data_IF_060547501360
#
_entry.id   IF_060547501360
#
_cell.length_a   1.000
_cell.length_b   1.000
_cell.length_c   1.000
_cell.angle_alpha   90.00
_cell.angle_beta   90.00
_cell.angle_gamma   90.00
#
_symmetry.space_group_name_H-M   'P 1'
#
loop_
_entity.id
_entity.type
_entity.pdbx_description
1 polymer ?
#
# COMPACT_ATOMS: atom_id res chain seq x y z
N UNK A 1 -59.78 -9.65 -12.39
CA UNK A 1 -58.43 -10.17 -12.18
C UNK A 1 -57.48 -10.02 -12.64
N UNK A 2 -56.58 -9.08 -13.26
CA UNK A 2 -55.39 -8.53 -14.15
C UNK A 2 -54.99 -7.66 -13.86
N UNK A 3 -54.22 -7.28 -12.59
CA UNK A 3 -53.69 -5.61 -12.47
C UNK A 3 -52.61 -5.99 -11.54
N UNK A 4 -52.31 -7.03 -11.05
CA UNK A 4 -51.02 -7.05 -9.56
C UNK A 4 -49.69 -7.59 -10.15
N UNK A 5 -49.63 -7.84 -11.47
CA UNK A 5 -48.37 -8.49 -11.94
C UNK A 5 -47.39 -7.35 -12.70
N UNK A 6 -47.96 -6.15 -12.62
CA UNK A 6 -46.93 -5.12 -13.11
C UNK A 6 -46.32 -4.76 -12.14
N UNK A 7 -46.07 -5.03 -10.91
CA UNK A 7 -45.48 -3.96 -9.94
C UNK A 7 -44.05 -4.98 -9.48
N UNK A 8 -43.96 -6.22 -9.90
CA UNK A 8 -42.48 -7.09 -9.52
C UNK A 8 -41.92 -6.88 -10.15
N UNK A 9 -41.68 -6.15 -11.13
CA UNK A 9 -40.60 -6.10 -12.49
C UNK A 9 -40.24 -4.65 -12.32
N UNK A 10 -40.28 -3.66 -11.22
CA UNK A 10 -39.59 -2.31 -10.63
C UNK A 10 -38.25 -2.30 -9.93
N UNK A 11 -38.47 -3.17 -8.95
CA UNK A 11 -37.70 -3.38 -7.86
C UNK A 11 -36.34 -4.05 -8.71
N UNK A 12 -35.95 -4.54 -9.74
CA UNK A 12 -34.79 -5.04 -9.77
C UNK A 12 -33.34 -4.02 -10.56
N UNK A 13 -34.44 -2.54 -10.85
CA UNK A 13 -33.23 -1.48 -11.26
C UNK A 13 -33.11 -0.91 -9.99
N UNK A 14 -32.51 -1.38 -8.98
CA UNK A 14 -31.17 -1.34 -8.21
C UNK A 14 -30.17 -1.97 -8.48
N UNK A 15 -30.04 -2.16 -9.27
CA UNK A 15 -28.37 -2.73 -9.98
C UNK A 15 -27.15 -1.52 -8.77
N UNK A 16 -26.81 -2.74 -7.80
CA UNK A 16 -25.65 -1.73 -7.04
C UNK A 16 -24.35 -1.39 -7.95
N UNK A 17 -24.21 -0.16 -7.91
CA UNK A 17 -23.11 0.86 -8.70
C UNK A 17 -21.75 0.28 -7.20
N UNK A 18 -21.19 -0.89 -7.32
CA UNK A 18 -20.09 -0.74 -6.77
C UNK A 18 -19.04 0.02 -6.67
N UNK A 19 -18.51 1.06 -6.41
CA UNK A 19 -17.59 1.88 -6.51
C UNK A 19 -16.42 0.99 -6.97
N UNK A 20 -15.51 1.33 -8.09
CA UNK A 20 -14.17 0.19 -8.34
C UNK A 20 -13.17 1.69 -7.83
N UNK A 21 -12.40 1.01 -6.42
CA UNK A 21 -11.45 1.72 -6.18
C UNK A 21 -10.14 0.98 -6.82
N UNK A 22 -8.91 1.77 -7.20
CA UNK A 22 -7.49 1.37 -7.97
C UNK A 22 -6.80 1.80 -6.98
N UNK A 23 -6.18 1.12 -6.61
CA UNK A 23 -4.80 1.33 -6.07
C UNK A 23 -3.18 1.48 -7.22
N UNK A 24 -2.93 2.39 -7.50
CA UNK A 24 -1.65 2.47 -8.45
C UNK A 24 -0.77 1.50 -8.37
N UNK A 25 -0.84 0.77 -6.88
CA UNK A 25 0.66 -0.40 -6.72
C UNK A 25 0.30 -1.29 -5.79
N UNK A 26 1.26 -2.32 -5.99
CA UNK A 26 0.82 -4.14 -5.18
C UNK A 26 1.50 -4.01 -4.18
N UNK A 27 0.84 -4.72 -3.18
CA UNK A 27 1.89 -4.86 -2.01
C UNK A 27 2.56 -5.10 -1.62
N UNK A 28 3.68 -4.65 -1.39
CA UNK A 28 5.38 -5.22 -1.01
C UNK A 28 5.69 -4.14 -2.22
N UNK A 29 5.40 -3.58 -3.16
CA UNK A 29 6.04 -2.63 -4.12
C UNK A 29 6.49 -1.23 -3.28
N UNK A 30 7.87 -0.55 -4.04
CA UNK A 30 8.67 0.38 -2.92
C UNK A 30 7.98 1.40 -3.98
N UNK A 31 7.99 2.33 -3.86
CA UNK A 31 7.65 3.68 -4.29
C UNK A 31 8.46 5.03 -3.96
N UNK A 32 9.24 5.81 -5.02
CA UNK A 32 9.59 7.04 -5.27
C UNK A 32 8.63 8.26 -5.19
N UNK A 33 9.09 9.15 -4.40
CA UNK A 33 8.37 10.32 -4.33
C UNK A 33 9.41 11.07 -4.66
N UNK A 34 9.36 11.94 -5.98
CA UNK A 34 9.85 12.97 -6.85
C UNK A 34 9.68 14.58 -6.70
N UNK A 35 10.27 15.24 -5.87
CA UNK A 35 9.66 16.72 -6.11
C UNK A 35 10.24 17.06 -7.61
N UNK A 36 9.04 17.54 -8.29
CA UNK A 36 8.58 18.27 -9.70
C UNK A 36 9.74 18.88 -9.78
N UNK A 37 9.94 20.37 -8.64
CA UNK A 37 10.68 21.83 -8.78
C UNK A 37 12.21 20.76 -8.78
N UNK A 38 12.40 20.48 -8.50
CA UNK A 38 13.70 19.72 -8.24
C UNK A 38 14.75 18.54 -9.17
N UNK A 39 13.28 17.91 -10.20
CA UNK A 39 13.18 16.85 -11.06
C UNK A 39 14.66 17.15 -11.86
N UNK A 40 15.09 17.96 -12.58
CA UNK A 40 16.52 18.21 -13.17
C UNK A 40 17.92 18.50 -12.01
N UNK A 41 17.55 18.31 -11.35
CA UNK A 41 18.81 18.21 -9.81
C UNK A 41 19.20 16.76 -9.83
N UNK A 42 20.79 16.66 -9.82
CA UNK A 42 21.36 15.59 -9.59
C UNK A 42 20.69 14.73 -7.99
N UNK A 43 20.00 15.72 -7.07
CA UNK A 43 20.08 15.42 -5.55
C UNK A 43 18.71 15.78 -5.37
N UNK A 44 17.44 15.25 -6.26
CA UNK A 44 15.97 15.62 -5.63
C UNK A 44 16.00 15.22 -4.68
N UNK A 45 15.33 15.97 -3.37
CA UNK A 45 14.63 15.34 -2.33
C UNK A 45 13.76 13.95 -2.67
N UNK A 46 14.11 12.81 -2.38
CA UNK A 46 12.99 11.92 -2.59
C UNK A 46 13.19 11.12 -1.40
N UNK A 47 11.90 10.55 -1.23
CA UNK A 47 11.41 9.72 -0.04
C UNK A 47 11.01 8.86 -0.62
N UNK A 48 11.21 7.15 -0.18
CA UNK A 48 11.25 5.94 -1.08
C UNK A 48 10.13 5.29 0.30
N UNK A 49 8.61 4.82 -0.38
CA UNK A 49 7.58 4.16 0.54
C UNK A 49 8.08 2.81 -0.03
N UNK A 50 7.14 2.14 0.63
CA UNK A 50 6.77 0.83 1.04
C UNK A 50 5.32 0.46 0.97
N UNK A 51 4.70 -0.07 0.25
CA UNK A 51 3.10 -0.46 0.37
C UNK A 51 2.79 -1.86 1.36
N UNK A 52 3.27 -1.64 3.05
CA UNK A 52 2.79 -2.42 3.72
C UNK A 52 1.59 -3.76 3.53
N UNK A 53 0.68 -2.77 2.84
CA UNK A 53 -0.92 -3.67 3.37
C UNK A 53 -2.02 -2.59 2.19
N UNK A 54 -2.99 -3.49 1.71
CA UNK A 54 -4.37 -2.20 1.88
C UNK A 54 -5.02 -2.89 2.26
N UNK A 55 -5.98 -2.18 2.82
CA UNK A 55 -7.33 -1.86 4.15
C UNK A 55 -8.29 -1.53 3.92
N UNK A 56 -9.41 -2.26 4.18
CA UNK A 56 -10.62 -1.49 3.49
C UNK A 56 -11.20 -0.57 5.33
N UNK A 57 -11.81 0.93 4.65
CA UNK A 57 -11.96 1.32 5.66
C UNK A 57 -13.31 1.20 6.57
N UNK A 58 -13.60 0.50 7.53
CA UNK A 58 -15.05 -0.17 7.61
C UNK A 58 -16.06 1.45 7.52
N UNK A 59 -16.07 2.38 7.95
CA UNK A 59 -16.64 3.52 8.07
C UNK A 59 -16.62 4.20 6.65
N UNK A 60 -15.68 4.21 6.05
CA UNK A 60 -16.00 4.78 4.33
C UNK A 60 -16.58 4.13 3.30
N UNK A 61 -15.83 2.56 3.88
CA UNK A 61 -16.28 1.60 2.52
C UNK A 61 -15.10 2.03 1.50
N UNK A 62 -14.08 2.61 1.81
CA UNK A 62 -12.68 3.29 0.95
C UNK A 62 -11.24 1.89 1.16
N UNK A 63 -10.58 1.52 0.14
CA UNK A 63 -9.34 1.26 0.63
C UNK A 63 -8.61 2.53 1.06
N UNK A 64 -7.81 1.71 2.25
CA UNK A 64 -6.51 2.69 2.44
C UNK A 64 -5.24 1.75 2.60
N UNK A 65 -4.05 2.23 2.25
CA UNK A 65 -2.72 1.99 2.24
C UNK A 65 -2.07 2.03 3.07
N UNK A 66 -1.77 0.79 4.50
CA UNK A 66 -0.59 0.69 5.23
C UNK A 66 0.51 1.40 4.41
N UNK A 67 1.37 2.44 4.74
CA UNK A 67 2.40 2.84 4.34
C UNK A 67 3.85 2.77 5.09
N UNK A 68 4.71 2.23 5.15
CA UNK A 68 6.20 2.37 5.69
C UNK A 68 7.33 3.65 4.94
N UNK A 69 8.19 4.60 5.22
CA UNK A 69 8.93 5.29 4.01
C UNK A 69 10.37 4.76 5.13
N UNK A 70 11.30 4.62 3.82
CA UNK A 70 12.50 4.50 4.22
C UNK A 70 13.70 5.88 4.61
N UNK A 71 14.26 5.09 5.42
CA UNK A 71 15.25 6.45 6.25
C UNK A 71 15.91 5.66 7.39
N UNK A 72 17.31 6.78 7.35
CA UNK A 72 18.32 5.88 7.83
C UNK A 72 18.89 4.09 7.61
N UNK A 73 18.68 3.99 6.66
CA UNK A 73 18.79 2.53 6.48
C UNK A 73 17.43 1.21 7.02
N UNK A 74 16.21 2.14 7.09
CA UNK A 74 15.51 1.20 8.56
C UNK A 74 14.34 1.59 7.53
N UNK A 75 12.96 0.98 7.68
CA UNK A 75 11.74 1.03 6.98
C UNK A 75 10.76 1.62 8.72
N UNK A 76 10.34 2.75 8.21
CA UNK A 76 9.57 3.43 9.66
C UNK A 76 7.83 3.65 9.09
N UNK A 77 7.46 3.21 9.78
CA UNK A 77 5.32 2.71 9.82
C UNK A 77 5.24 4.07 9.88
N UNK A 78 4.21 4.79 8.82
CA UNK A 78 3.67 6.04 8.69
C UNK A 78 2.37 6.29 9.24
N UNK A 79 1.45 5.13 9.06
CA UNK A 79 0.64 5.05 9.09
C UNK A 79 -0.42 4.63 7.77
N UNK A 80 -1.83 4.76 8.04
CA UNK A 80 -2.68 4.77 6.68
C UNK A 80 -3.15 6.00 5.89
N UNK A 81 -2.88 5.55 4.14
CA UNK A 81 -2.90 6.84 3.55
C UNK A 81 -4.16 6.60 2.90
N UNK A 82 -4.83 7.83 2.13
CA UNK A 82 -6.27 7.11 1.17
C UNK A 82 -4.93 6.36 -0.02
N UNK A 83 -6.24 5.69 -0.44
CA UNK A 83 -6.05 4.66 -1.95
C UNK A 83 -5.03 5.38 -3.34
N UNK A 84 -5.38 6.64 -3.22
CA UNK A 84 -5.06 7.75 -4.21
C UNK A 84 -3.63 8.64 -3.80
N UNK A 85 -3.56 7.93 -2.71
CA UNK A 85 -2.12 8.62 -1.77
C UNK A 85 -0.49 9.08 -3.12
N UNK A 86 -0.64 7.82 -3.99
CA UNK A 86 0.21 7.76 -4.82
C UNK A 86 0.07 8.38 -6.37
N UNK A 87 -0.52 9.49 -6.42
CA UNK A 87 -1.50 10.02 -7.55
C UNK A 87 -0.48 11.24 -7.73
N UNK A 88 -0.12 10.92 -9.25
CA UNK A 88 0.80 12.07 -9.33
C UNK A 88 -0.15 13.79 -8.80
N UNK A 89 0.84 14.48 -8.88
CA UNK A 89 0.72 15.90 -8.48
C UNK A 89 1.09 16.62 -9.72
N UNK A 90 1.09 18.11 -9.30
CA UNK A 90 1.81 19.23 -10.30
C UNK A 90 3.11 19.29 -9.36
N UNK A 91 3.55 19.12 -8.32
CA UNK A 91 4.70 18.97 -7.26
C UNK A 91 4.95 18.01 -7.19
N UNK A 92 4.74 16.88 -7.06
CA UNK A 92 5.09 15.45 -7.06
C UNK A 92 5.11 14.35 -7.88
N UNK A 93 5.23 13.73 -8.45
CA UNK A 93 5.41 12.25 -9.10
C UNK A 93 5.95 11.02 -8.62
N UNK A 94 5.07 9.98 -8.58
CA UNK A 94 5.32 8.96 -8.32
C UNK A 94 5.80 7.60 -8.99
N UNK A 95 7.21 6.83 -8.79
CA UNK A 95 7.46 5.71 -9.86
C UNK A 95 8.13 4.76 -9.02
N UNK A 96 7.49 3.17 -9.37
CA UNK A 96 8.14 2.21 -8.99
C UNK A 96 9.72 2.44 -8.71
N UNK A 97 10.22 1.79 -7.82
CA UNK A 97 11.79 1.71 -7.50
C UNK A 97 11.76 0.02 -6.49
N UNK A 98 13.10 -0.52 -7.31
CA UNK A 98 13.59 -1.71 -6.12
C UNK A 98 13.67 -1.05 -4.57
N UNK A 99 12.95 -1.63 -3.90
CA UNK A 99 12.62 -1.58 -2.19
C UNK A 99 14.32 -1.59 -1.62
N UNK A 100 14.22 -0.59 -1.10
CA UNK A 100 16.02 -0.51 -0.16
C UNK A 100 15.97 -1.68 0.72
N UNK A 101 17.35 -2.22 0.80
CA UNK A 101 17.56 -3.52 1.68
C UNK A 101 18.25 -2.82 3.19
N UNK A 102 17.65 -3.60 4.04
CA UNK A 102 19.01 -3.01 5.26
C UNK A 102 20.16 -3.60 4.97
N UNK A 103 21.15 -2.96 5.35
CA UNK A 103 22.55 -2.69 4.78
C UNK A 103 22.58 -4.31 5.93
N UNK A 104 23.08 -5.59 5.30
CA UNK A 104 23.06 -7.07 6.08
C UNK A 104 22.46 -8.16 5.85
N UNK A 105 21.05 -7.75 4.99
CA UNK A 105 20.29 -8.34 4.88
C UNK A 105 20.54 -10.04 3.86
N UNK A 106 21.20 -10.03 3.34
CA UNK A 106 22.36 -11.02 2.63
C UNK A 106 22.68 -12.14 2.99
N UNK A 107 23.36 -11.16 4.58
CA UNK A 107 24.31 -12.01 5.67
C UNK A 107 23.48 -12.27 6.58
N UNK A 108 22.14 -12.40 7.19
CA UNK A 108 21.29 -12.58 7.96
C UNK A 108 20.28 -14.13 7.56
N UNK A 109 20.28 -14.64 6.11
CA UNK A 109 20.01 -15.91 5.72
C UNK A 109 20.61 -16.70 5.63
N UNK A 110 22.14 -16.39 6.25
CA UNK A 110 22.97 -17.34 7.00
C UNK A 110 22.80 -17.63 8.89
N UNK A 111 22.19 -16.98 8.98
CA UNK A 111 22.08 -17.26 11.02
C UNK A 111 20.70 -17.85 11.08
N UNK A 112 19.66 -18.21 10.65
CA UNK A 112 18.35 -18.85 10.61
C UNK A 112 18.86 -19.93 11.24
N UNK A 113 19.84 -20.59 11.71
CA UNK A 113 20.31 -22.03 12.58
C UNK A 113 20.40 -22.07 13.96
N UNK A 114 20.60 -21.06 14.64
CA UNK A 114 21.21 -20.66 15.66
C UNK A 114 19.55 -20.53 17.24
N UNK A 115 18.32 -19.82 16.43
CA UNK A 115 17.46 -19.43 16.97
C UNK A 115 16.61 -20.53 17.38
N UNK A 116 16.71 -22.00 16.67
CA UNK A 116 16.22 -23.77 17.07
C UNK A 116 16.64 -24.05 17.96
N UNK A 117 17.98 -23.48 18.96
CA UNK A 117 18.80 -24.50 19.43
C UNK A 117 17.80 -23.98 21.41
N UNK A 118 17.26 -23.18 21.20
CA UNK A 118 17.23 -22.20 22.78
C UNK A 118 15.34 -22.22 22.81
N UNK A 119 14.66 -24.07 22.14
CA UNK A 119 13.31 -23.77 23.05
C UNK A 119 13.36 -25.37 23.50
N UNK A 120 14.35 -25.53 24.39
CA UNK A 120 13.98 -26.71 25.25
C UNK A 120 14.95 -26.97 26.47
N UNK A 121 14.35 -25.65 27.35
CA UNK A 121 14.43 -26.06 28.92
C UNK A 121 13.16 -26.17 29.34
N UNK A 122 12.41 -27.40 29.60
CA UNK A 122 11.44 -27.37 30.23
C UNK A 122 11.51 -27.48 31.80
N UNK A 123 11.12 -26.56 32.54
CA UNK A 123 10.89 -27.11 34.18
C UNK A 123 9.80 -26.93 34.73
#
# INVERSE_FOLDING_TARGET
MKRITLALLSIYFFASCSPSYHVAYDVDTCVEEVDNRYAGENRSPSSIYKIDEVVINQKSKEPEIKVSSWSHSQWFYEGKKPHYFFKDTKLFSYQEVDCPKRFGEEYRKKNLGIDKRIKKIDL
#
